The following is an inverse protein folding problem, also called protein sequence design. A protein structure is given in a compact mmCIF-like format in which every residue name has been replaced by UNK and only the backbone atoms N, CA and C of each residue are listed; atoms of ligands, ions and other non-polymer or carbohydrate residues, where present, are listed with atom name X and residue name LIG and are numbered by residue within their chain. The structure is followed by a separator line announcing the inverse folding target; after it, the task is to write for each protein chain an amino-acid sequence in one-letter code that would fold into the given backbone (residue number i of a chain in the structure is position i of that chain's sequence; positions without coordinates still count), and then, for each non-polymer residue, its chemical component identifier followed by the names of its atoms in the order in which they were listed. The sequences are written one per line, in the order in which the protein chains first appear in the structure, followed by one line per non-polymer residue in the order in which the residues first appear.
data_IF_739399963032
#
_entry.id   IF_739399963032
#
_cell.length_a   1.000
_cell.length_b   1.000
_cell.length_c   1.000
_cell.angle_alpha   90.00
_cell.angle_beta   90.00
_cell.angle_gamma   90.00
#
_symmetry.space_group_name_H-M   'P 1'
#
loop_
_entity.id
_entity.type
_entity.pdbx_description
1 polymer ?
#
# COMPACT_ATOMS: atom_id res chain seq x y z
N UNK A 1 -4.97 46.04 -33.81
CA UNK A 1 -3.77 45.43 -35.02
C UNK A 1 -4.79 44.71 -35.29
N UNK A 2 -5.01 44.56 -36.65
CA UNK A 2 -5.42 43.69 -37.51
C UNK A 2 -4.80 42.70 -37.85
N UNK A 3 -5.29 41.17 -37.18
CA UNK A 3 -4.34 39.69 -37.95
C UNK A 3 -5.80 39.65 -39.26
N UNK A 4 -5.83 40.27 -40.11
CA UNK A 4 -6.29 39.73 -41.38
C UNK A 4 -5.35 39.19 -41.72
N UNK A 5 -5.52 38.06 -42.94
CA UNK A 5 -4.81 37.70 -43.67
C UNK A 5 -3.60 36.57 -43.01
N UNK A 6 -3.77 36.29 -41.90
CA UNK A 6 -3.34 34.99 -41.44
C UNK A 6 -3.94 34.13 -42.18
N UNK A 7 -3.30 32.95 -42.59
CA UNK A 7 -3.33 31.29 -43.17
C UNK A 7 -3.33 30.21 -41.55
N UNK A 8 -4.28 29.42 -41.91
CA UNK A 8 -4.51 28.32 -41.09
C UNK A 8 -3.35 27.58 -42.13
N UNK A 9 -3.38 26.25 -40.18
CA UNK A 9 -1.91 25.37 -39.76
C UNK A 9 -1.86 24.50 -41.40
N UNK A 10 -3.17 24.44 -41.88
CA UNK A 10 -2.98 23.48 -42.91
C UNK A 10 -3.20 24.01 -44.49
N UNK A 11 -2.85 25.54 -44.30
CA UNK A 11 -3.13 26.60 -45.60
C UNK A 11 -4.12 26.27 -46.33
N UNK A 12 -5.30 25.71 -45.94
CA UNK A 12 -6.60 25.54 -46.89
C UNK A 12 -7.64 27.08 -46.42
N UNK A 13 -6.86 27.74 -45.21
CA UNK A 13 -8.41 28.53 -45.31
C UNK A 13 -7.33 29.73 -44.69
N UNK A 14 -7.76 31.39 -45.16
CA UNK A 14 -7.59 32.75 -44.55
C UNK A 14 -8.13 33.43 -43.77
N UNK A 15 -7.76 34.02 -42.43
CA UNK A 15 -8.80 34.98 -41.90
C UNK A 15 -8.70 35.96 -42.41
N UNK A 16 -9.98 36.67 -42.55
CA UNK A 16 -10.25 37.68 -43.27
C UNK A 16 -10.49 39.00 -41.99
N UNK A 17 -10.42 39.00 -40.67
CA UNK A 17 -10.84 39.82 -39.55
C UNK A 17 -11.65 39.12 -38.69
N UNK A 18 -12.79 38.32 -39.60
CA UNK A 18 -13.96 38.03 -38.83
C UNK A 18 -14.31 36.92 -38.97
N UNK A 19 -14.13 36.06 -39.70
CA UNK A 19 -14.25 34.45 -40.42
C UNK A 19 -13.11 34.43 -40.60
N UNK A 20 -12.70 32.55 -41.20
CA UNK A 20 -12.28 31.43 -42.03
C UNK A 20 -13.05 31.93 -43.45
N UNK A 21 -12.05 32.46 -44.32
CA UNK A 21 -12.36 31.61 -45.69
C UNK A 21 -11.62 31.11 -46.71
N UNK A 22 -12.00 30.34 -47.36
CA UNK A 22 -11.63 29.36 -48.46
C UNK A 22 -10.22 30.18 -49.35
N UNK A 23 -8.74 29.65 -48.87
CA UNK A 23 -7.62 30.46 -49.53
C UNK A 23 -7.50 29.50 -50.87
N UNK A 24 -8.73 29.13 -51.64
CA UNK A 24 -8.72 28.82 -53.26
C UNK A 24 -9.54 29.86 -53.63
N UNK A 25 -9.65 30.48 -54.48
CA UNK A 25 -10.26 31.47 -55.49
C UNK A 25 -11.28 30.70 -55.79
N UNK A 26 -12.85 31.36 -56.30
CA UNK A 26 -13.99 30.97 -56.29
C UNK A 26 -13.90 29.74 -58.24
N UNK A 27 -12.76 29.89 -58.80
CA UNK A 27 -12.55 29.03 -60.01
C UNK A 27 -11.05 27.86 -59.49
N UNK A 28 -10.61 27.83 -58.68
CA UNK A 28 -10.11 26.81 -57.94
C UNK A 28 -8.12 26.77 -58.65
N UNK A 29 -8.66 28.08 -59.37
CA UNK A 29 -6.82 28.79 -60.28
C UNK A 29 -5.68 29.35 -59.45
N UNK A 30 -6.34 30.06 -58.61
CA UNK A 30 -5.13 30.80 -57.56
C UNK A 30 -5.65 30.38 -55.84
N UNK A 31 -4.35 30.73 -55.24
CA UNK A 31 -4.21 30.27 -53.64
C UNK A 31 -3.85 31.14 -53.22
N UNK A 32 -4.64 31.96 -52.04
CA UNK A 32 -4.06 32.89 -51.11
C UNK A 32 -2.73 32.90 -50.62
N UNK A 33 -1.88 33.13 -50.68
CA UNK A 33 -0.31 33.04 -50.03
C UNK A 33 0.01 33.94 -48.66
N UNK A 34 -1.17 34.63 -47.90
CA UNK A 34 -1.11 35.42 -46.60
C UNK A 34 -1.07 37.35 -47.35
N UNK A 35 -1.05 37.52 -48.65
CA UNK A 35 -0.94 38.90 -49.16
C UNK A 35 -1.14 39.17 -50.37
N UNK A 36 -1.15 37.78 -51.13
CA UNK A 36 -2.04 37.88 -52.28
C UNK A 36 -2.72 37.05 -53.36
N UNK A 37 -3.33 36.72 -54.13
CA UNK A 37 -3.98 35.65 -54.89
C UNK A 37 -2.42 34.78 -56.14
N UNK A 38 -2.07 33.72 -56.04
CA UNK A 38 -0.86 33.18 -57.21
C UNK A 38 -1.27 32.32 -57.38
N UNK A 39 -0.97 32.03 -58.91
CA UNK A 39 -1.81 30.68 -59.44
C UNK A 39 -1.46 29.32 -58.75
N UNK A 40 -1.98 28.92 -59.12
CA UNK A 40 -2.16 27.84 -58.03
C UNK A 40 -0.46 26.45 -58.24
N UNK A 41 -0.26 26.38 -59.42
CA UNK A 41 1.04 25.80 -60.03
C UNK A 41 2.28 26.39 -59.72
N UNK A 42 1.84 27.80 -59.53
CA UNK A 42 3.40 28.17 -59.14
C UNK A 42 3.21 28.53 -57.49
N UNK A 43 2.09 27.93 -56.35
CA UNK A 43 2.04 27.95 -55.40
C UNK A 43 2.09 26.54 -54.40
N UNK A 44 2.27 26.09 -55.68
CA UNK A 44 3.06 24.82 -55.40
C UNK A 44 3.91 24.43 -55.80
N UNK A 45 4.57 24.58 -56.78
CA UNK A 45 5.60 25.14 -56.68
C UNK A 45 6.99 25.91 -55.77
N UNK A 46 6.18 26.55 -54.84
CA UNK A 46 6.66 27.56 -53.86
C UNK A 46 6.17 26.53 -52.65
N UNK A 47 5.59 25.65 -52.62
CA UNK A 47 5.36 24.75 -51.33
C UNK A 47 6.42 24.01 -50.64
N UNK A 48 6.88 24.29 -49.77
CA UNK A 48 7.68 23.52 -48.70
C UNK A 48 7.97 22.09 -48.84
N UNK A 49 9.15 21.71 -49.25
CA UNK A 49 8.80 20.35 -50.36
C UNK A 49 8.36 19.54 -48.78
N UNK A 50 7.83 18.88 -48.84
CA UNK A 50 7.46 18.09 -47.40
C UNK A 50 8.53 17.10 -46.56
N UNK A 51 8.64 18.46 -45.91
CA UNK A 51 9.51 17.72 -44.72
C UNK A 51 9.48 15.93 -44.65
N UNK A 52 10.09 15.28 -45.33
CA UNK A 52 9.79 13.88 -44.90
C UNK A 52 9.43 13.95 -43.30
N UNK A 53 8.57 13.77 -43.03
CA UNK A 53 8.73 13.12 -41.60
C UNK A 53 9.30 11.98 -41.32
N UNK A 54 10.52 12.44 -40.47
CA UNK A 54 11.39 11.61 -39.84
C UNK A 54 10.13 10.73 -38.54
N UNK A 55 9.64 10.10 -38.39
CA UNK A 55 8.87 9.55 -37.35
C UNK A 55 9.66 9.50 -36.23
N UNK A 56 9.31 9.94 -35.20
CA UNK A 56 10.47 10.81 -33.83
C UNK A 56 10.18 8.62 -33.98
N UNK A 57 11.69 8.65 -33.12
CA UNK A 57 12.34 7.20 -32.90
C UNK A 57 11.07 6.51 -32.28
N UNK A 58 10.34 5.48 -32.34
CA UNK A 58 9.09 4.91 -32.01
C UNK A 58 9.81 4.70 -30.48
N UNK A 59 8.78 5.12 -30.11
CA UNK A 59 8.99 5.58 -28.26
C UNK A 59 9.91 3.89 -27.59
N UNK A 60 10.70 3.60 -27.51
CA UNK A 60 11.01 2.32 -26.99
C UNK A 60 10.20 1.88 -25.87
N UNK A 61 8.98 0.95 -26.04
CA UNK A 61 8.52 0.28 -25.48
C UNK A 61 9.00 -0.05 -24.11
N UNK A 62 8.95 0.52 -23.09
CA UNK A 62 9.50 -0.10 -21.99
C UNK A 62 9.35 -1.21 -21.44
N UNK A 63 10.27 -2.18 -21.30
CA UNK A 63 10.69 -3.58 -21.48
C UNK A 63 9.53 -4.10 -20.41
N UNK A 64 8.67 -5.12 -20.23
CA UNK A 64 7.45 -5.32 -19.61
C UNK A 64 8.54 -5.96 -18.73
N UNK A 65 8.31 -6.07 -17.35
CA UNK A 65 8.91 -6.61 -16.37
C UNK A 65 8.02 -8.12 -15.97
N UNK A 66 8.35 -9.18 -16.29
CA UNK A 66 7.06 -10.11 -15.90
C UNK A 66 7.86 -10.80 -14.51
N UNK A 67 7.14 -11.28 -14.00
CA UNK A 67 8.03 -11.67 -12.19
C UNK A 67 7.23 -12.84 -12.20
N UNK A 68 8.16 -13.81 -12.13
CA UNK A 68 8.17 -15.57 -12.47
C UNK A 68 8.00 -15.95 -10.93
N UNK A 69 7.64 -16.60 -10.47
CA UNK A 69 7.23 -17.39 -8.97
C UNK A 69 8.73 -18.35 -9.33
N UNK A 70 9.24 -18.23 -7.88
CA UNK A 70 10.14 -19.39 -7.73
C UNK A 70 9.46 -20.95 -6.73
N UNK A 71 10.52 -21.85 -6.69
CA UNK A 71 10.43 -22.85 -5.58
C UNK A 71 10.30 -22.39 -4.08
N UNK A 72 10.64 -21.16 -4.06
CA UNK A 72 10.59 -20.19 -2.15
C UNK A 72 8.82 -19.84 -2.63
N UNK A 73 8.21 -19.25 -3.64
CA UNK A 73 7.04 -18.41 -3.61
C UNK A 73 5.99 -19.07 -2.92
N UNK A 74 5.27 -19.98 -3.09
CA UNK A 74 4.67 -21.35 -2.53
C UNK A 74 4.97 -21.29 -1.50
N UNK A 75 5.95 -21.92 -0.37
CA UNK A 75 6.52 -22.19 1.23
C UNK A 75 6.35 -20.93 1.54
N UNK A 76 6.68 -20.05 1.41
CA UNK A 76 6.85 -18.48 2.04
C UNK A 76 5.30 -17.81 1.93
N UNK A 77 4.55 -17.85 1.30
CA UNK A 77 3.37 -17.11 1.17
C UNK A 77 2.29 -18.12 2.10
N UNK A 78 1.96 -19.37 2.16
CA UNK A 78 1.55 -20.47 3.03
C UNK A 78 2.06 -20.02 4.57
N UNK A 79 4.04 -19.92 4.95
CA UNK A 79 3.94 -19.65 6.52
C UNK A 79 3.43 -18.90 6.64
N UNK A 80 3.49 -17.54 5.62
CA UNK A 80 2.91 -16.07 6.42
C UNK A 80 1.59 -16.05 6.67
N UNK A 81 0.55 -16.87 5.39
CA UNK A 81 -1.09 -16.85 6.17
C UNK A 81 -1.57 -17.64 7.02
N UNK A 82 -0.41 -18.47 7.06
CA UNK A 82 -0.60 -19.71 8.56
C UNK A 82 -0.11 -19.14 9.70
N UNK A 83 0.59 -18.18 9.65
CA UNK A 83 1.19 -17.44 10.64
C UNK A 83 0.39 -16.59 11.22
N UNK A 84 -0.47 -15.34 10.26
CA UNK A 84 -1.70 -14.69 10.13
C UNK A 84 -2.59 -15.15 10.80
N UNK A 85 -2.90 -16.89 10.35
CA UNK A 85 -4.42 -17.02 10.53
C UNK A 85 -4.06 -17.64 11.96
N UNK A 86 -3.03 -17.81 12.44
CA UNK A 86 -2.72 -18.68 14.14
C UNK A 86 -2.89 -17.58 14.79
N UNK A 87 -2.62 -16.45 14.48
CA UNK A 87 -2.66 -14.73 15.58
C UNK A 87 -4.13 -14.58 15.35
N UNK A 88 -4.83 -14.58 14.58
CA UNK A 88 -6.06 -14.19 14.20
C UNK A 88 -6.65 -15.50 15.73
N UNK A 89 -6.60 -16.56 15.14
CA UNK A 89 -7.53 -17.71 16.03
C UNK A 89 -7.00 -17.48 17.78
N UNK A 90 -5.66 -16.62 18.28
CA UNK A 90 -5.02 -16.28 18.95
C UNK A 90 -5.38 -15.39 19.62
N UNK A 91 -5.28 -14.24 18.93
CA UNK A 91 -6.55 -12.89 19.12
C UNK A 91 -7.97 -13.06 19.59
N UNK A 92 -8.47 -13.92 18.85
CA UNK A 92 -9.93 -14.12 18.65
C UNK A 92 -10.05 -15.01 20.47
N UNK A 93 -9.51 -15.91 20.58
CA UNK A 93 -9.24 -16.68 21.79
C UNK A 93 -8.92 -15.98 22.96
N UNK A 94 -7.78 -14.79 23.12
CA UNK A 94 -6.96 -14.04 24.51
C UNK A 94 -8.64 -13.16 24.72
N UNK A 95 -9.00 -12.43 23.38
CA UNK A 95 -10.05 -11.67 23.86
C UNK A 95 -11.22 -12.17 24.38
N UNK A 96 -11.74 -13.32 24.02
CA UNK A 96 -12.93 -13.91 24.30
C UNK A 96 -12.65 -14.59 26.10
N UNK A 97 -11.18 -14.87 26.53
CA UNK A 97 -10.83 -14.88 28.09
C UNK A 97 -10.83 -13.87 28.79
N UNK A 98 -10.18 -12.93 28.10
CA UNK A 98 -10.22 -11.52 28.78
C UNK A 98 -11.83 -11.11 28.79
N UNK A 99 -13.03 -11.17 27.72
CA UNK A 99 -13.91 -10.75 27.78
C UNK A 99 -15.01 -11.53 29.35
N UNK A 100 -14.86 -12.83 28.78
CA UNK A 100 -15.48 -13.51 29.72
C UNK A 100 -14.96 -13.10 31.38
N UNK A 101 -13.96 -13.20 31.65
CA UNK A 101 -13.19 -12.56 32.95
C UNK A 101 -12.95 -11.24 33.13
N UNK A 102 -13.68 -9.62 32.37
CA UNK A 102 -13.16 -8.35 32.23
C UNK A 102 -14.03 -8.20 33.21
N UNK A 103 -15.09 -8.17 34.25
CA UNK A 103 -15.73 -7.71 35.31
C UNK A 103 -14.64 -7.86 36.55
N UNK A 104 -14.56 -9.50 36.78
CA UNK A 104 -13.95 -9.82 37.93
C UNK A 104 -12.31 -9.07 37.84
N UNK A 105 -11.56 -8.74 36.78
CA UNK A 105 -10.40 -8.04 36.45
C UNK A 105 -10.78 -6.70 36.54
N UNK A 106 -11.62 -5.69 36.25
CA UNK A 106 -11.53 -4.65 36.74
C UNK A 106 -12.29 -4.24 38.20
N UNK A 107 -12.84 -5.20 38.67
CA UNK A 107 -13.33 -5.20 40.28
C UNK A 107 -11.63 -5.22 41.23
N UNK A 108 -11.42 -6.51 41.08
CA UNK A 108 -9.87 -6.58 41.22
C UNK A 108 -9.11 -5.80 41.28
N UNK A 109 -9.26 -5.00 40.08
CA UNK A 109 -7.86 -3.75 39.96
C UNK A 109 -8.41 -2.49 41.01
N UNK A 110 -10.05 -1.68 40.85
CA UNK A 110 -10.19 -1.61 41.59
C UNK A 110 -9.69 -1.95 42.89
N UNK A 111 -10.42 -2.35 43.62
CA UNK A 111 -9.85 -3.48 44.74
C UNK A 111 -8.19 -3.26 45.62
N UNK A 112 -7.27 -3.31 43.98
CA UNK A 112 -6.04 -3.60 44.92
C UNK A 112 -5.30 -2.16 44.75
N UNK A 113 -6.58 -1.24 43.89
CA UNK A 113 -6.20 0.53 44.16
C UNK A 113 -6.42 1.37 45.52
N UNK A 114 -7.66 0.79 45.92
CA UNK A 114 -8.30 0.98 47.73
C UNK A 114 -7.38 0.64 48.21
N UNK A 115 -7.03 -0.67 48.33
CA UNK A 115 -6.03 -1.18 49.42
C UNK A 115 -4.35 -0.13 49.32
N UNK A 116 -4.14 -0.06 48.14
CA UNK A 116 -3.01 0.83 47.59
C UNK A 116 -2.67 2.21 48.19
N UNK A 117 -4.10 2.75 48.24
CA UNK A 117 -4.39 4.41 48.60
C UNK A 117 -5.55 4.66 49.48
N UNK A 118 -5.25 3.38 51.09
CA UNK A 118 -6.45 3.91 51.79
C UNK A 118 -7.15 5.10 52.18
N UNK A 119 -6.58 6.47 52.00
CA UNK A 119 -6.76 7.33 52.27
C UNK A 119 -7.66 8.50 51.27
N UNK A 120 -7.65 7.65 50.28
CA UNK A 120 -8.22 8.34 49.02
C UNK A 120 -10.04 8.22 49.12
N UNK A 121 -10.31 9.00 47.99
CA UNK A 121 -11.68 9.16 48.09
C UNK A 121 -12.58 8.05 47.70
N UNK A 122 -13.33 7.44 48.17
CA UNK A 122 -14.14 5.54 47.71
C UNK A 122 -14.47 6.27 46.56
N UNK A 123 -14.39 5.09 45.47
CA UNK A 123 -14.34 5.39 43.82
C UNK A 123 -16.13 6.05 43.99
N UNK A 124 -16.36 5.88 42.58
CA UNK A 124 -18.10 6.74 42.27
C UNK A 124 -18.57 5.29 42.73
N UNK A 125 -19.72 5.36 42.91
CA UNK A 125 -20.63 4.12 42.84
C UNK A 125 -20.96 4.18 40.94
N UNK A 126 -21.23 3.07 40.37
CA UNK A 126 -21.13 2.72 39.02
C UNK A 126 -19.94 2.59 38.43
N UNK A 127 -18.28 2.83 38.65
CA UNK A 127 -16.79 2.97 37.97
C UNK A 127 -16.94 1.74 37.71
N UNK A 128 -17.18 0.58 38.21
CA UNK A 128 -16.20 -0.55 37.78
C UNK A 128 -16.95 -1.03 36.55
N UNK A 129 -18.90 -0.74 36.45
CA UNK A 129 -19.62 -0.94 35.29
C UNK A 129 -19.33 -0.23 34.35
N UNK A 130 -18.74 1.56 34.38
CA UNK A 130 -18.67 2.03 33.43
C UNK A 130 -17.12 1.86 32.71
N UNK A 131 -16.24 1.29 33.60
CA UNK A 131 -15.09 1.11 33.04
C UNK A 131 -15.16 -0.02 32.53
N UNK A 132 -15.85 -1.90 32.89
CA UNK A 132 -15.68 -2.88 32.05
C UNK A 132 -16.86 -2.49 30.84
N UNK A 133 -17.66 -1.68 30.65
CA UNK A 133 -18.35 -1.01 29.40
C UNK A 133 -17.55 -0.47 28.26
N UNK A 134 -16.26 0.34 28.69
CA UNK A 134 -15.76 1.34 28.30
C UNK A 134 -14.29 0.13 27.72
N UNK A 135 -13.83 -0.84 28.32
CA UNK A 135 -12.84 -1.95 28.39
C UNK A 135 -13.48 -2.87 27.01
N UNK A 136 -14.70 -3.41 27.77
CA UNK A 136 -15.21 -3.89 26.83
C UNK A 136 -15.09 -3.71 25.25
N UNK A 137 -15.74 -2.06 24.60
CA UNK A 137 -15.37 -1.50 23.67
C UNK A 137 -14.33 -1.70 23.19
N UNK A 138 -13.17 -0.83 24.17
CA UNK A 138 -11.92 -1.12 23.27
C UNK A 138 -11.77 -2.27 22.92
N UNK A 139 -11.44 -3.43 23.82
CA UNK A 139 -11.22 -5.04 23.32
C UNK A 139 -11.83 -5.45 22.02
N UNK A 140 -13.19 -5.32 21.62
CA UNK A 140 -13.91 -5.37 20.56
C UNK A 140 -13.13 -4.42 19.10
N UNK A 141 -13.33 -3.28 19.69
CA UNK A 141 -12.39 -2.63 18.22
C UNK A 141 -11.04 -3.14 18.52
N UNK A 142 -10.50 -2.73 19.30
CA UNK A 142 -9.30 -3.29 19.00
C UNK A 142 -8.88 -4.67 18.22
N UNK A 143 -9.74 -6.16 18.53
CA UNK A 143 -9.58 -7.27 17.85
C UNK A 143 -10.47 -7.27 16.47
N UNK A 144 -11.39 -6.48 16.16
CA UNK A 144 -12.21 -6.01 14.61
C UNK A 144 -11.10 -5.34 13.91
N UNK A 145 -10.06 -4.26 14.25
CA UNK A 145 -8.93 -3.91 13.70
C UNK A 145 -7.62 -4.94 13.32
N UNK A 146 -7.35 -5.75 14.87
CA UNK A 146 -6.45 -6.20 14.14
C UNK A 146 -6.80 -7.63 13.03
N UNK A 147 -7.86 -8.67 12.88
CA UNK A 147 -8.57 -9.06 12.28
C UNK A 147 -8.58 -9.33 11.03
N UNK A 148 -9.65 -7.57 10.87
CA UNK A 148 -9.09 -6.59 9.56
C UNK A 148 -7.83 -6.59 8.72
N UNK A 149 -6.44 -5.91 9.43
CA UNK A 149 -4.92 -6.29 9.28
C UNK A 149 -4.93 -7.85 8.87
N UNK A 150 -4.77 -8.43 9.31
CA UNK A 150 -4.84 -10.17 9.52
C UNK A 150 -5.55 -10.95 8.29
N UNK A 151 -6.55 -10.43 7.76
CA UNK A 151 -7.00 -10.88 6.62
C UNK A 151 -6.49 -10.39 5.61
N UNK A 152 -6.20 -8.61 5.76
CA UNK A 152 -5.40 -8.14 4.24
C UNK A 152 -4.31 -8.95 4.11
N UNK A 153 -3.31 -9.09 5.36
CA UNK A 153 -1.78 -9.81 5.47
C UNK A 153 -2.06 -11.18 4.68
N UNK A 154 -2.77 -12.11 4.65
CA UNK A 154 -3.93 -13.69 4.43
C UNK A 154 -4.29 -13.31 2.86
N UNK A 155 -4.84 -12.20 2.47
CA UNK A 155 -5.43 -11.79 1.16
C UNK A 155 -3.99 -11.72 -0.02
N UNK A 156 -3.32 -10.94 0.99
CA UNK A 156 -2.54 -9.94 0.23
C UNK A 156 -0.75 -10.65 0.03
N UNK A 157 -1.31 -11.75 0.93
CA UNK A 157 0.36 -13.13 0.55
C UNK A 157 -0.03 -13.72 -0.35
N UNK A 158 -1.51 -14.52 -0.14
CA UNK A 158 -1.87 -14.79 -1.95
C UNK A 158 -1.97 -14.31 -2.55
N UNK A 159 -2.66 -13.15 -2.65
CA UNK A 159 -2.52 -12.31 -3.82
C UNK A 159 -1.37 -11.82 -4.42
N UNK A 160 0.19 -12.08 -3.80
CA UNK A 160 1.48 -11.61 -3.89
C UNK A 160 1.35 -9.97 -4.04
N UNK A 161 0.98 -9.74 -3.14
CA UNK A 161 0.61 -8.05 -3.61
C UNK A 161 2.08 -7.41 -2.81
N UNK A 162 2.53 -6.55 -3.39
CA UNK A 162 4.58 -6.64 -3.24
C UNK A 162 4.41 -5.53 -1.70
N UNK A 163 3.47 -4.76 -1.53
CA UNK A 163 3.10 -3.86 -0.52
C UNK A 163 3.03 -4.34 0.76
N UNK A 164 1.83 -5.24 0.71
CA UNK A 164 2.15 -6.58 1.69
C UNK A 164 3.38 -6.85 1.95
N UNK A 165 4.15 -7.62 1.08
CA UNK A 165 5.43 -8.18 1.32
C UNK A 165 5.72 -7.47 2.30
N UNK A 166 6.10 -5.90 2.22
CA UNK A 166 6.94 -4.93 2.63
C UNK A 166 6.27 -4.39 4.10
N UNK A 167 5.14 -4.93 4.07
CA UNK A 167 4.67 -4.07 5.07
C UNK A 167 4.24 -5.28 6.38
N UNK A 168 4.31 -6.75 6.33
CA UNK A 168 4.77 -8.00 6.97
C UNK A 168 6.02 -7.73 7.61
N UNK A 169 7.06 -7.37 6.33
CA UNK A 169 8.31 -7.12 6.86
C UNK A 169 8.53 -6.28 7.83
N UNK A 170 8.51 -5.26 7.99
CA UNK A 170 8.14 -4.25 8.63
C UNK A 170 7.77 -4.84 10.13
N UNK A 171 6.68 -5.34 10.37
CA UNK A 171 5.67 -5.45 11.36
C UNK A 171 6.55 -6.89 12.20
N UNK A 172 7.22 -7.88 11.24
CA UNK A 172 7.88 -9.07 11.68
C UNK A 172 9.55 -8.04 12.69
N UNK A 173 10.01 -6.90 11.93
CA UNK A 173 11.25 -6.21 12.13
C UNK A 173 10.85 -5.35 13.59
N UNK A 174 9.79 -5.01 13.56
CA UNK A 174 9.08 -4.36 14.75
C UNK A 174 9.12 -5.26 15.91
N UNK A 175 8.22 -6.14 15.59
CA UNK A 175 8.07 -7.57 17.04
C UNK A 175 9.69 -8.09 17.22
N UNK A 176 10.96 -7.80 16.48
CA UNK A 176 11.89 -8.06 17.17
C UNK A 176 11.91 -7.77 18.04
N UNK A 177 12.05 -6.07 18.09
CA UNK A 177 11.86 -5.00 19.35
C UNK A 177 11.63 -5.22 20.70
N UNK A 178 10.66 -6.41 20.34
CA UNK A 178 9.32 -6.67 21.88
C UNK A 178 10.31 -7.63 22.62
N UNK A 179 11.24 -8.64 21.87
CA UNK A 179 11.39 -9.99 22.41
C UNK A 179 12.42 -9.67 23.67
N UNK A 180 13.51 -8.57 23.58
CA UNK A 180 14.14 -8.43 25.00
C UNK A 180 13.47 -8.28 25.73
N UNK A 181 12.11 -7.62 25.83
CA UNK A 181 11.33 -7.33 26.79
C UNK A 181 10.60 -8.46 27.43
N UNK A 182 9.80 -8.86 26.38
CA UNK A 182 8.91 -10.05 26.69
C UNK A 182 10.20 -11.45 27.69
N UNK A 183 11.39 -11.63 27.29
CA UNK A 183 12.41 -12.77 27.55
C UNK A 183 12.47 -11.87 29.40
N UNK A 184 13.10 -10.60 29.38
CA UNK A 184 12.99 -10.14 30.45
C UNK A 184 11.41 -10.12 31.32
N UNK A 185 10.62 -10.03 31.15
CA UNK A 185 9.25 -10.22 31.62
C UNK A 185 9.60 -11.95 31.92
N UNK A 186 9.45 -12.92 31.25
CA UNK A 186 9.28 -14.30 31.50
C UNK A 186 10.84 -14.79 32.28
N UNK A 187 12.02 -13.64 32.95
CA UNK A 187 12.33 -14.07 33.26
C UNK A 187 12.12 -13.60 35.15
N UNK A 188 11.14 -12.92 35.05
CA UNK A 188 10.48 -11.61 36.23
C UNK A 188 11.59 -11.03 36.58
N UNK A 189 12.06 -10.20 35.86
CA UNK A 189 12.95 -9.06 36.22
C UNK A 189 12.07 -7.93 36.06
N UNK A 190 10.40 -8.23 35.39
CA UNK A 190 9.33 -7.69 35.31
C UNK A 190 8.08 -8.55 35.65
N UNK A 191 7.56 -7.58 36.56
CA UNK A 191 6.20 -8.06 37.16
C UNK A 191 4.78 -7.51 36.66
N UNK A 192 3.85 -7.98 35.69
CA UNK A 192 2.35 -7.10 35.38
C UNK A 192 1.47 -8.01 36.26
N UNK A 193 0.50 -7.13 36.82
CA UNK A 193 -0.25 -7.60 37.90
C UNK A 193 -0.90 -8.46 37.24
N UNK A 194 -1.75 -9.61 37.48
CA UNK A 194 -2.46 -10.04 36.99
C UNK A 194 -2.32 -11.27 35.93
N UNK A 195 -0.69 -10.90 35.25
CA UNK A 195 -0.14 -12.09 34.18
C UNK A 195 0.19 -13.36 34.61
N UNK A 196 0.07 -14.23 34.79
CA UNK A 196 1.18 -15.06 34.42
C UNK A 196 2.29 -15.29 34.09
N UNK A 197 3.28 -15.99 34.57
CA UNK A 197 4.79 -15.70 33.92
C UNK A 197 4.92 -16.67 32.98
N UNK A 198 4.09 -17.37 32.87
CA UNK A 198 4.17 -18.41 31.80
C UNK A 198 3.77 -17.98 30.54
N UNK A 199 2.50 -17.22 30.76
CA UNK A 199 2.44 -16.48 29.43
C UNK A 199 3.27 -15.38 28.43
N UNK A 200 4.23 -14.97 29.25
CA UNK A 200 5.45 -14.40 28.68
C UNK A 200 6.15 -15.51 27.76
N UNK A 201 6.44 -16.71 28.13
CA UNK A 201 7.13 -17.30 27.66
C UNK A 201 6.82 -17.83 26.32
N UNK A 202 5.01 -18.13 25.80
CA UNK A 202 4.56 -18.00 24.86
C UNK A 202 4.45 -16.97 23.98
N UNK A 203 4.50 -15.64 24.44
CA UNK A 203 5.50 -14.53 23.81
C UNK A 203 6.75 -14.66 23.15
N UNK A 204 7.73 -15.15 23.97
CA UNK A 204 8.65 -15.43 23.99
C UNK A 204 9.02 -16.68 22.00
N UNK A 205 8.20 -17.22 22.40
CA UNK A 205 8.13 -18.57 21.62
C UNK A 205 7.44 -18.04 20.03
N UNK A 206 6.36 -17.03 20.23
CA UNK A 206 6.09 -16.70 19.24
C UNK A 206 6.92 -15.27 18.88
N UNK A 207 7.86 -14.56 19.13
CA UNK A 207 8.67 -13.65 18.72
C UNK A 207 10.00 -14.53 17.88
N UNK A 208 10.23 -15.44 18.93
CA UNK A 208 11.02 -16.29 18.01
C UNK A 208 11.46 -16.78 16.75
N UNK A 209 9.48 -17.01 16.53
CA UNK A 209 8.84 -17.81 14.98
C UNK A 209 9.02 -16.26 14.36
N UNK A 210 8.60 -15.58 14.82
CA UNK A 210 8.70 -14.24 14.17
C UNK A 210 9.87 -13.62 13.05
N UNK A 211 10.82 -13.87 14.00
CA UNK A 211 12.20 -13.83 13.50
C UNK A 211 12.57 -14.55 12.97
N UNK A 212 12.14 -15.57 12.84
CA UNK A 212 12.54 -17.06 12.02
C UNK A 212 12.45 -16.56 10.57
N UNK A 213 10.65 -16.05 10.66
CA UNK A 213 9.81 -15.46 9.46
C UNK A 213 10.72 -14.33 8.71
N UNK A 214 10.86 -13.30 10.05
CA UNK A 214 11.56 -12.02 8.72
C UNK A 214 12.75 -12.41 8.12
N UNK A 215 13.85 -13.33 9.03
CA UNK A 215 14.97 -13.39 8.87
C UNK A 215 14.88 -14.03 7.30
N UNK A 216 14.07 -15.32 7.09
CA UNK A 216 13.40 -15.56 5.63
C UNK A 216 12.63 -14.69 4.70
N UNK A 217 11.94 -14.11 5.28
CA UNK A 217 11.58 -13.15 4.09
C UNK A 217 12.70 -12.25 3.71
N UNK A 218 13.28 -11.46 4.26
CA UNK A 218 14.32 -10.60 4.23
C UNK A 218 15.23 -11.13 3.27
N UNK A 219 15.80 -12.26 3.39
CA UNK A 219 16.69 -13.00 2.54
C UNK A 219 15.82 -13.91 1.12
N UNK A 220 14.59 -14.05 1.03
CA UNK A 220 14.25 -13.88 -0.15
C UNK A 220 13.94 -12.64 -0.68
N UNK A 221 13.85 -11.61 -0.43
CA UNK A 221 13.78 -10.27 -1.09
C UNK A 221 14.84 -10.05 -1.42
N UNK A 222 16.11 -9.92 -0.75
CA UNK A 222 17.44 -9.92 -1.17
C UNK A 222 18.48 -10.71 -2.10
N UNK A 223 17.40 -11.50 -2.47
CA UNK A 223 18.29 -13.23 -3.34
C UNK A 223 17.31 -12.96 -4.94
N UNK A 224 15.82 -12.77 -4.67
CA UNK A 224 14.88 -12.94 -5.63
C UNK A 224 13.59 -12.23 -5.58
N UNK A 225 13.93 -10.76 -4.75
CA UNK A 225 12.97 -9.79 -4.87
C UNK A 225 11.38 -9.99 -3.96
N UNK A 226 10.66 -9.21 -4.32
CA UNK A 226 9.29 -9.91 -3.54
C UNK A 226 8.50 -10.84 -3.45
N UNK A 227 8.28 -11.67 -2.29
CA UNK A 227 7.60 -12.94 -2.31
C UNK A 227 8.39 -13.91 -3.29
N UNK A 228 9.81 -13.80 -3.02
CA UNK A 228 11.19 -14.22 -4.16
C UNK A 228 10.81 -14.60 -5.37
N UNK A 229 10.01 -13.75 -6.44
CA UNK A 229 9.69 -13.84 -7.37
C UNK A 229 10.96 -12.94 -8.17
N UNK A 230 11.66 -14.02 -8.99
CA UNK A 230 12.36 -13.42 -9.82
C UNK A 230 12.35 -12.12 -11.16
N UNK A 231 12.44 -11.11 -11.37
CA UNK A 231 12.62 -10.66 -12.27
C UNK A 231 12.79 -11.17 -13.50
N UNK A 232 12.17 -11.30 -14.63
CA UNK A 232 12.73 -11.17 -15.81
C UNK A 232 12.07 -10.01 -17.16
N UNK A 233 13.55 -9.49 -17.52
CA UNK A 233 13.01 -8.14 -18.34
C UNK A 233 12.57 -8.96 -19.72
N UNK A 234 11.41 -8.82 -20.44
CA UNK A 234 11.13 -9.81 -21.34
C UNK A 234 12.05 -8.22 -22.60
N UNK A 235 13.24 -8.74 -23.31
CA UNK A 235 13.12 -7.81 -24.67
C UNK A 235 12.11 -7.61 -25.20
N UNK A 236 11.60 -6.39 -25.95
CA UNK A 236 11.10 -6.38 -27.18
C UNK A 236 11.41 -6.79 -27.92
N UNK A 237 9.79 -8.22 -28.13
CA UNK A 237 9.92 -8.81 -29.30
C UNK A 237 10.00 -7.39 -30.48
N UNK A 238 11.06 -7.89 -31.26
CA UNK A 238 11.09 -6.98 -32.54
C UNK A 238 10.13 -7.02 -33.60
#
# INVERSE_FOLDING_TARGET
MSGAGRLSADGLFYWDGSRWISALSPDARHRWDGSRWVPLQVAQAAAPRPRTFVAPPARAIPPRIVRNPTSWTKPLQSAIAGWYALQSALTVGVATLIALHLNDFVTGYIQAQERAHPNDALPPPGLAESLTVTAAFFIFFAVAISLGIYVTIIVGALKRWVWVHYAVLLMLGLAILGLPFGFAAALGLFSYPGVAREAFWVGVAGGALSTALFAWMLMAVLRRGPWAMNRRELAAQE
#
